data_IF_122413990678
#
_entry.id   IF_122413990678
#
_cell.length_a   1.000
_cell.length_b   1.000
_cell.length_c   1.000
_cell.angle_alpha   90.00
_cell.angle_beta   90.00
_cell.angle_gamma   90.00
#
_symmetry.space_group_name_H-M   'P 1'
#
loop_
_entity.id
_entity.type
_entity.pdbx_description
1 polymer ?
#
# COMPACT_ATOMS: atom_id res chain seq x y z
N UNK A 1 0.05 3.51 16.83
CA UNK A 1 -0.40 3.14 15.05
C UNK A 1 -1.98 2.59 15.10
N UNK A 2 -2.41 3.23 13.94
CA UNK A 2 -4.04 2.95 13.98
C UNK A 2 -4.29 1.69 12.54
N UNK A 3 -5.21 1.49 12.35
CA UNK A 3 -5.54 0.69 11.65
C UNK A 3 -7.21 0.51 11.42
N UNK A 4 -7.89 0.45 10.27
CA UNK A 4 -8.94 0.62 9.50
C UNK A 4 -9.79 0.18 8.68
N UNK A 5 -10.79 -0.65 8.65
CA UNK A 5 -11.37 -1.82 7.63
C UNK A 5 -12.02 -0.76 6.72
N UNK A 6 -11.60 -0.44 5.82
CA UNK A 6 -12.23 0.60 4.44
C UNK A 6 -12.90 -0.51 3.39
N UNK A 7 -12.64 -1.51 3.64
CA UNK A 7 -13.26 -2.61 2.31
C UNK A 7 -13.01 -2.76 1.05
N UNK A 8 -11.48 -2.54 1.11
CA UNK A 8 -10.83 -2.37 -0.11
C UNK A 8 -10.49 -3.73 -0.84
N UNK A 9 -10.56 -4.73 -2.02
CA UNK A 9 -10.60 -5.14 -2.43
C UNK A 9 -8.94 -5.97 -1.76
N UNK A 10 -8.89 -7.45 -1.92
CA UNK A 10 -7.90 -8.41 -1.39
C UNK A 10 -6.58 -8.83 -2.82
N UNK A 11 -5.43 -9.24 -2.32
CA UNK A 11 -4.56 -9.60 -3.25
C UNK A 11 -5.01 -10.49 -4.07
N UNK A 12 -6.40 -11.77 -4.11
CA UNK A 12 -6.91 -12.46 -4.86
C UNK A 12 -7.55 -11.82 -5.59
N UNK A 13 -8.39 -10.80 -5.62
CA UNK A 13 -8.86 -9.19 -6.48
C UNK A 13 -8.11 -9.02 -7.50
N UNK A 14 -7.09 -8.99 -7.32
CA UNK A 14 -6.37 -8.08 -8.28
C UNK A 14 -6.59 -8.37 -9.73
N UNK A 15 -6.44 -7.49 -10.79
CA UNK A 15 -7.00 -8.28 -12.17
C UNK A 15 -5.41 -9.08 -12.64
N UNK A 16 -4.61 -8.41 -12.54
CA UNK A 16 -3.09 -8.87 -13.09
C UNK A 16 -2.87 -10.26 -11.91
N UNK A 17 -1.87 -11.12 -12.88
CA UNK A 17 -1.47 -12.02 -11.84
C UNK A 17 -0.80 -11.79 -10.72
N UNK A 18 -0.96 -12.54 -9.63
CA UNK A 18 -0.82 -12.96 -8.08
C UNK A 18 0.02 -13.44 -7.91
N UNK A 19 1.10 -13.45 -6.82
CA UNK A 19 2.02 -14.85 -6.79
C UNK A 19 1.34 -15.41 -5.48
N UNK A 20 1.04 -16.71 -5.41
CA UNK A 20 1.15 -17.49 -3.93
C UNK A 20 -0.05 -16.79 -3.69
N UNK A 21 -1.24 -15.91 -4.00
CA UNK A 21 -2.36 -15.55 -3.59
C UNK A 21 -3.90 -16.90 -3.59
N UNK A 22 -4.49 -17.10 -2.06
CA UNK A 22 -5.30 -17.97 -2.18
C UNK A 22 -6.46 -17.34 -1.59
N UNK A 23 -7.72 -17.63 -1.67
CA UNK A 23 -9.07 -17.11 -1.24
C UNK A 23 -9.32 -17.21 0.56
N UNK A 24 -8.80 -17.93 0.98
CA UNK A 24 -8.72 -18.50 2.22
C UNK A 24 -7.55 -17.97 2.82
N UNK A 25 -6.33 -17.19 2.52
CA UNK A 25 -5.62 -16.62 2.85
C UNK A 25 -5.51 -15.92 4.46
N UNK A 26 -5.07 -16.01 5.63
CA UNK A 26 -5.16 -15.15 6.57
C UNK A 26 -4.99 -13.92 6.53
N UNK A 27 -4.25 -13.58 5.71
CA UNK A 27 -3.71 -11.86 5.02
C UNK A 27 -5.01 -11.12 4.74
N UNK A 28 -5.86 -12.01 4.19
CA UNK A 28 -7.69 -11.40 3.74
C UNK A 28 -7.96 -10.42 5.11
N UNK A 29 -7.49 -11.07 5.99
CA UNK A 29 -8.14 -10.43 7.57
C UNK A 29 -7.23 -9.04 8.18
N UNK A 30 -6.22 -9.16 7.48
CA UNK A 30 -5.34 -7.96 7.48
C UNK A 30 -5.00 -8.09 9.14
N UNK A 31 -5.21 -7.30 10.33
CA UNK A 31 -4.75 -7.40 11.35
C UNK A 31 -5.28 -8.37 12.57
N UNK A 32 -6.60 -9.17 12.01
CA UNK A 32 -6.99 -10.47 12.42
C UNK A 32 -6.48 -11.38 12.41
N UNK A 33 -5.94 -11.45 10.95
CA UNK A 33 -5.10 -12.84 10.70
C UNK A 33 -3.48 -12.99 11.96
N UNK A 34 -3.44 -11.74 12.33
CA UNK A 34 -2.62 -11.89 13.18
C UNK A 34 -2.95 -11.94 15.10
N UNK A 35 -4.04 -11.13 15.48
CA UNK A 35 -4.53 -11.01 16.89
C UNK A 35 -5.19 -12.37 17.37
N UNK A 36 -5.89 -12.93 16.00
CA UNK A 36 -6.86 -13.72 16.10
C UNK A 36 -8.27 -13.34 16.65
N UNK A 37 -8.63 -12.18 16.97
CA UNK A 37 -9.51 -11.27 17.27
C UNK A 37 -10.37 -11.03 16.06
N UNK A 38 -11.48 -11.16 15.74
CA UNK A 38 -12.81 -11.15 14.84
C UNK A 38 -13.28 -9.71 14.57
N UNK A 39 -12.88 -8.97 15.86
CA UNK A 39 -12.94 -7.73 16.02
C UNK A 39 -12.08 -6.81 15.08
N UNK A 40 -10.89 -7.13 15.16
CA UNK A 40 -9.79 -6.69 13.99
C UNK A 40 -9.87 -7.58 12.57
N UNK A 41 -10.83 -8.17 12.51
CA UNK A 41 -11.10 -8.58 10.74
C UNK A 41 -11.13 -7.48 9.73
N UNK A 42 -10.20 -7.47 8.80
CA UNK A 42 -10.34 -6.52 7.92
C UNK A 42 -9.45 -4.95 8.76
N UNK A 43 -9.13 -5.02 9.27
CA UNK A 43 -8.52 -3.77 9.26
C UNK A 43 -6.68 -3.74 9.18
N UNK A 44 -6.72 -3.10 8.42
CA UNK A 44 -5.17 -2.42 7.53
C UNK A 44 -4.97 -1.25 8.48
N UNK A 45 -3.10 -1.73 8.68
CA UNK A 45 -2.43 -0.56 9.07
C UNK A 45 -2.47 0.89 8.09
N UNK A 46 -2.87 1.84 9.01
CA UNK A 46 -2.90 3.67 7.86
C UNK A 46 -1.41 3.80 7.56
N UNK A 47 -1.36 3.05 6.21
CA UNK A 47 -0.01 4.16 5.59
C UNK A 47 0.43 5.55 5.28
N UNK A 48 1.41 5.93 6.03
CA UNK A 48 1.92 6.95 5.51
C UNK A 48 1.74 8.11 4.16
N UNK A 49 1.55 9.01 4.04
CA UNK A 49 1.18 9.25 2.39
C UNK A 49 2.30 9.95 1.33
N UNK A 50 3.82 10.12 2.33
CA UNK A 50 5.15 10.71 1.85
C UNK A 50 5.42 9.57 0.44
N UNK A 51 6.03 9.89 -0.54
CA UNK A 51 6.70 9.62 -1.16
C UNK A 51 5.70 7.91 -2.22
N UNK A 52 4.07 8.41 -1.70
CA UNK A 52 3.36 6.85 -2.55
C UNK A 52 3.40 7.36 -4.14
N UNK A 53 4.34 8.40 -4.51
CA UNK A 53 4.06 8.50 -5.98
C UNK A 53 4.88 7.49 -6.97
N UNK A 54 5.96 7.38 -5.96
CA UNK A 54 6.91 5.99 -6.62
C UNK A 54 6.77 4.79 -6.60
N UNK A 55 5.02 4.53 -6.12
CA UNK A 55 4.46 2.91 -6.11
C UNK A 55 3.56 2.97 -7.26
N UNK A 56 3.44 1.87 -8.47
CA UNK A 56 2.83 1.25 -9.25
C UNK A 56 1.08 1.30 -9.19
N UNK A 57 0.97 0.68 -7.67
CA UNK A 57 -0.34 0.31 -7.49
C UNK A 57 -0.37 0.95 -6.09
N UNK A 58 -1.92 0.38 -5.64
CA UNK A 58 -2.08 1.58 -3.95
C UNK A 58 -3.52 0.13 -3.58
N UNK A 59 -3.65 0.30 -2.19
CA UNK A 59 -4.33 -0.53 -1.65
C UNK A 59 -3.65 -1.79 -0.87
N UNK A 60 -4.76 -2.42 -0.32
CA UNK A 60 -3.79 -3.81 0.66
C UNK A 60 -3.71 -4.92 -0.06
N UNK A 61 -5.00 -4.91 -1.76
CA UNK A 61 -4.93 -5.63 -2.18
C UNK A 61 -4.44 -5.30 -3.81
N UNK A 62 -3.70 -4.29 -3.76
CA UNK A 62 -3.22 -3.37 -5.43
C UNK A 62 -4.02 -3.48 -6.22
N UNK A 63 -5.67 -3.05 -5.77
CA UNK A 63 -6.28 -3.04 -7.00
C UNK A 63 -6.58 -2.18 -7.35
N UNK A 64 -5.79 -1.04 -6.86
CA UNK A 64 -6.00 0.58 -7.84
C UNK A 64 -4.53 0.72 -8.10
N UNK A 65 -4.38 1.78 -9.42
CA UNK A 65 -3.27 1.93 -10.38
C UNK A 65 -3.14 3.47 -10.00
N UNK A 66 -3.37 4.38 -9.63
CA UNK A 66 -3.22 5.83 -9.11
C UNK A 66 -3.79 6.65 -7.50
N UNK A 67 -3.10 7.09 -7.22
CA UNK A 67 -3.48 7.86 -5.74
C UNK A 67 -5.07 8.35 -6.12
N UNK A 68 -5.23 8.35 -7.38
CA UNK A 68 -6.38 9.46 -7.53
C UNK A 68 -7.87 8.84 -7.46
N UNK A 69 -7.72 7.69 -7.68
CA UNK A 69 -8.51 6.60 -7.88
C UNK A 69 -8.58 6.07 -6.16
N UNK A 70 -7.64 6.23 -5.23
CA UNK A 70 -7.70 6.08 -3.87
C UNK A 70 -8.36 7.07 -3.44
N UNK A 71 -8.40 8.56 -3.91
CA UNK A 71 -8.99 9.45 -3.36
C UNK A 71 -10.92 9.36 -3.74
N UNK A 72 -11.00 9.12 -4.79
CA UNK A 72 -12.07 8.56 -5.43
C UNK A 72 -12.67 7.81 -5.10
N UNK A 73 -11.96 6.69 -4.68
CA UNK A 73 -12.62 5.77 -3.71
C UNK A 73 -13.23 6.04 -2.17
N UNK A 74 -12.26 6.63 -1.69
CA UNK A 74 -12.72 7.09 -0.41
C UNK A 74 -13.59 8.27 -0.48
N UNK A 75 -13.70 9.38 -1.34
CA UNK A 75 -14.50 10.02 -1.17
C UNK A 75 -16.34 9.67 -1.81
N UNK A 76 -16.21 8.45 -2.29
CA UNK A 76 -17.30 7.64 -2.82
C UNK A 76 -17.88 7.17 -1.66
N UNK A 77 -16.41 5.92 -0.72
CA UNK A 77 -16.99 5.75 0.21
C UNK A 77 -18.00 4.12 0.02
N UNK A 78 -17.46 3.63 -1.13
CA UNK A 78 -18.29 2.38 -1.39
C UNK A 78 -16.98 0.86 -1.19
N UNK A 79 -17.05 0.01 -0.27
CA UNK A 79 -16.67 -0.87 -0.08
C UNK A 79 -16.68 -2.17 -1.76
N UNK A 80 -15.25 -2.45 -1.92
CA UNK A 80 -15.23 -3.19 -3.04
C UNK A 80 -15.21 -4.65 -2.36
N UNK A 81 -14.47 -5.25 -1.33
CA UNK A 81 -14.58 -6.50 -0.98
C UNK A 81 -16.06 -6.93 -0.48
N UNK A 82 -16.57 -8.09 -0.58
CA UNK A 82 -18.19 -8.63 -0.25
C UNK A 82 -17.81 -8.92 0.70
N UNK A 83 -16.67 -9.76 1.28
CA UNK A 83 -16.43 -10.58 2.61
C UNK A 83 -16.60 -9.75 3.68
N UNK A 84 -16.64 -8.35 3.63
CA UNK A 84 -16.63 -7.39 4.77
C UNK A 84 -18.10 -7.27 5.23
N UNK A 85 -19.02 -7.42 6.37
CA UNK A 85 -19.60 -6.77 6.70
C UNK A 85 -19.63 -5.47 7.11
N UNK A 86 -20.94 -5.00 6.93
CA UNK A 86 -21.28 -3.44 6.79
C UNK A 86 -21.21 -2.45 8.13
N UNK A 87 -20.77 -3.59 9.52
CA UNK A 87 -20.71 -3.24 10.80
C UNK A 87 -18.81 -3.26 11.27
N UNK A 88 -18.31 -3.84 10.26
CA UNK A 88 -16.53 -4.00 10.20
C UNK A 88 -16.38 -3.04 9.46
N UNK A 89 -17.07 -2.46 8.57
CA UNK A 89 -16.78 -1.12 8.00
C UNK A 89 -16.51 -0.10 9.17
N UNK A 90 -14.94 0.69 9.16
CA UNK A 90 -14.88 1.61 9.85
C UNK A 90 -15.82 3.22 9.82
N UNK A 91 -16.55 3.60 11.25
CA UNK A 91 -17.84 4.94 10.72
C UNK A 91 -16.96 6.08 9.87
N UNK A 92 -15.53 6.46 9.86
CA UNK A 92 -14.76 7.04 9.10
C UNK A 92 -14.73 6.98 7.41
N UNK A 93 -15.10 6.32 6.80
CA UNK A 93 -15.43 5.41 5.63
C UNK A 93 -17.12 5.89 4.92
N UNK A 94 -17.29 7.18 4.77
CA UNK A 94 -18.41 8.01 4.44
C UNK A 94 -18.13 8.65 3.72
N UNK A 95 -19.13 8.94 2.54
CA UNK A 95 -19.23 10.13 1.69
C UNK A 95 -18.69 11.36 1.93
N UNK A 96 -17.84 12.13 1.15
CA UNK A 96 -16.91 12.94 1.81
C UNK A 96 -17.64 14.40 1.27
N UNK A 97 -17.87 14.26 -0.34
CA UNK A 97 -18.62 14.63 -1.14
C UNK A 97 -17.55 15.85 -2.10
N UNK A 98 -15.92 15.86 -2.17
CA UNK A 98 -15.69 16.23 -2.59
C UNK A 98 -15.44 16.50 -4.13
N UNK A 99 -15.45 17.56 -4.88
CA UNK A 99 -15.88 18.50 -5.95
C UNK A 99 -14.28 17.52 -7.02
N UNK A 100 -14.42 17.76 -8.23
CA UNK A 100 -13.63 17.36 -9.64
C UNK A 100 -12.43 18.06 -8.88
N UNK A 101 -12.47 19.34 -8.97
CA UNK A 101 -11.50 20.51 -8.68
C UNK A 101 -10.37 19.75 -7.52
N UNK A 102 -11.30 19.73 -5.89
CA UNK A 102 -10.57 18.70 -4.75
C UNK A 102 -10.01 17.98 -5.00
N UNK A 103 -10.58 16.71 -5.61
CA UNK A 103 -9.83 16.20 -5.86
C UNK A 103 -8.67 15.63 -6.69
N UNK A 104 -8.48 16.76 -7.89
CA UNK A 104 -7.86 17.28 -8.44
C UNK A 104 -6.23 18.15 -7.31
N UNK A 105 -6.91 18.54 -6.38
CA UNK A 105 -5.78 19.76 -5.57
C UNK A 105 -5.10 18.46 -5.15
N UNK A 106 -5.65 17.50 -4.01
CA UNK A 106 -5.31 16.48 -3.27
C UNK A 106 -4.74 15.62 -3.76
N UNK A 107 -5.06 15.12 -5.07
CA UNK A 107 -4.35 14.15 -6.05
C UNK A 107 -2.98 14.79 -6.27
N UNK A 108 -3.11 15.89 -6.43
CA UNK A 108 -1.41 17.13 -6.73
C UNK A 108 -0.54 17.60 -5.23
N UNK A 109 -1.34 17.47 -4.37
CA UNK A 109 -0.28 17.76 -2.98
C UNK A 109 -0.36 16.27 -2.87
N UNK A 110 -0.36 15.05 -2.86
CA UNK A 110 0.11 14.05 -2.62
C UNK A 110 1.07 13.64 -3.38
N UNK A 111 1.33 14.06 -4.60
CA UNK A 111 2.13 13.24 -5.60
C UNK A 111 3.22 14.42 -6.21
N UNK A 112 3.01 15.88 -4.88
CA UNK A 112 4.05 16.43 -5.79
C UNK A 112 4.29 16.99 -4.58
N UNK A 113 3.55 17.72 -3.17
CA UNK A 113 3.73 18.26 -2.41
C UNK A 113 4.48 17.56 -0.96
N UNK A 114 4.09 16.03 -1.13
CA UNK A 114 4.53 14.61 -0.23
C UNK A 114 5.52 14.20 -0.92
N UNK A 115 6.29 14.34 -2.28
CA UNK A 115 7.28 13.55 -2.91
C UNK A 115 8.54 14.40 -2.40
N UNK A 116 9.48 13.46 -2.02
CA UNK A 116 10.82 13.58 -1.97
C UNK A 116 11.74 13.11 -3.01
N UNK A 117 12.01 14.16 -4.19
CA UNK A 117 12.48 13.41 -5.47
C UNK A 117 14.22 13.24 -4.87
N UNK A 118 14.74 14.13 -4.16
CA UNK A 118 15.88 12.99 -3.49
C UNK A 118 16.12 12.09 -2.59
N UNK A 119 15.21 10.98 -2.28
CA UNK A 119 15.51 9.67 -1.52
C UNK A 119 16.53 9.04 -1.52
N UNK A 120 17.21 9.24 -3.04
CA UNK A 120 18.94 8.30 -2.88
C UNK A 120 19.64 9.15 -2.28
N UNK A 121 19.35 10.35 -2.10
CA UNK A 121 20.70 10.83 -0.55
C UNK A 121 20.88 9.41 0.64
N UNK A 122 19.73 8.98 1.29
CA UNK A 122 20.15 8.38 2.32
C UNK A 122 20.67 6.75 1.78
N UNK A 123 20.94 6.68 0.60
CA UNK A 123 21.51 5.30 0.26
C UNK A 123 23.12 5.52 0.13
N UNK A 124 23.58 4.82 1.40
CA UNK A 124 25.15 4.72 1.57
C UNK A 124 26.04 4.69 0.10
N UNK A 125 27.17 5.04 -0.15
CA UNK A 125 28.15 5.38 -0.50
C UNK A 125 28.50 3.52 -1.62
N UNK A 126 28.69 3.02 0.01
CA UNK A 126 28.85 1.62 0.08
C UNK A 126 28.68 1.12 1.14
N UNK A 127 28.49 -0.42 1.23
CA UNK A 127 28.32 -1.04 2.41
C UNK A 127 29.30 -1.46 3.27
N UNK A 128 29.26 -1.05 4.67
CA UNK A 128 30.06 -1.49 5.45
C UNK A 128 31.05 -2.89 5.17
N UNK A 129 30.49 -4.12 5.22
CA UNK A 129 31.26 -4.77 4.71
C UNK A 129 32.26 -4.95 3.47
N UNK A 130 32.02 -3.78 2.17
CA UNK A 130 32.96 -3.66 1.41
C UNK A 130 32.22 -4.93 0.08
N UNK A 131 31.12 -5.69 0.24
CA UNK A 131 30.56 -6.31 -1.20
C UNK A 131 29.96 -5.87 -1.32
N UNK A 132 29.36 -6.43 -2.55
CA UNK A 132 28.27 -6.06 -3.74
C UNK A 132 26.94 -5.99 -3.18
N UNK A 133 26.14 -5.40 -2.81
CA UNK A 133 24.46 -5.35 -3.09
C UNK A 133 23.78 -6.29 -4.16
N UNK A 134 23.11 -7.42 -4.16
CA UNK A 134 22.09 -7.48 -2.92
C UNK A 134 22.88 -8.42 -2.40
N UNK A 135 23.50 -9.50 -2.93
CA UNK A 135 24.19 -10.81 -2.61
C UNK A 135 24.90 -10.84 -1.35
N UNK A 136 25.79 -9.48 -1.19
CA UNK A 136 27.11 -9.18 -0.33
C UNK A 136 27.68 -10.48 0.24
N UNK A 137 28.16 -11.08 -1.41
CA UNK A 137 29.21 -12.19 -1.29
C UNK A 137 30.37 -12.11 -2.29
N UNK A 138 31.33 -12.74 -2.20
CA UNK A 138 32.60 -12.87 -2.93
C UNK A 138 32.44 -12.90 -4.18
N UNK A 139 31.91 -13.76 -5.06
CA UNK A 139 31.44 -14.08 -6.08
C UNK A 139 30.67 -13.10 -7.06
N UNK A 140 29.67 -12.76 -5.89
CA UNK A 140 28.85 -11.07 -6.98
C UNK A 140 29.72 -9.98 -6.74
N UNK A 141 31.07 -9.90 -6.03
CA UNK A 141 31.85 -8.87 -6.16
C UNK A 141 32.90 -8.87 -7.59
N UNK A 142 33.09 -10.21 -7.38
CA UNK A 142 33.88 -10.57 -9.12
C UNK A 142 33.10 -10.36 -10.01
N UNK A 143 31.77 -10.71 -10.04
CA UNK A 143 30.77 -10.60 -11.41
C UNK A 143 30.12 -9.57 -11.60
N UNK A 144 30.08 -8.63 -10.43
CA UNK A 144 29.34 -7.53 -10.46
C UNK A 144 30.60 -6.18 -11.10
N UNK A 145 32.14 -6.67 -10.58
CA UNK A 145 33.20 -6.28 -10.36
C UNK A 145 33.22 -4.62 -9.51
N UNK A 146 32.92 -4.86 -8.80
CA UNK A 146 32.49 -3.83 -7.00
C UNK A 146 33.75 -3.81 -6.08
N UNK A 147 35.00 -3.91 -6.67
CA UNK A 147 35.50 -3.79 -5.22
C UNK A 147 35.62 -2.77 -4.62
#
# INVERSE_FOLDING_TARGET
MQFNALGMNDMIDCPEPTFNTIQNDPSNLGRGGFTKNPSDNYKFKVPQPYNLADSPFYGHGSSFRTIKEVIKYKNMAVPQNKNILKNQIDPIFKPIGLTPEEINTLTAFITQALYDPKLRRFVPQKLPSGLCFPNADLQSRRDMNCF
#
